data_IF_397668949450
#
_entry.id   IF_397668949450
#
_cell.length_a   1.000
_cell.length_b   1.000
_cell.length_c   1.000
_cell.angle_alpha   90.00
_cell.angle_beta   90.00
_cell.angle_gamma   90.00
#
_symmetry.space_group_name_H-M   'P 1'
#
loop_
_entity.id
_entity.type
_entity.pdbx_description
1 polymer ?
#
# COMPACT_ATOMS: atom_id res chain seq x y z
N UNK A 1 27.54 22.89 -7.54
CA UNK A 1 26.58 22.13 -6.24
C UNK A 1 26.88 21.05 -6.10
N UNK A 2 26.85 20.53 -4.66
CA UNK A 2 27.09 19.39 -4.07
C UNK A 2 26.11 17.89 -4.25
N UNK A 3 26.65 17.42 -4.33
CA UNK A 3 25.48 16.05 -4.33
C UNK A 3 24.91 15.96 -2.92
N UNK A 4 23.03 16.39 -2.57
CA UNK A 4 22.55 15.68 -1.44
C UNK A 4 23.02 14.88 -0.82
N UNK A 5 23.11 14.99 0.81
CA UNK A 5 22.91 14.01 1.19
C UNK A 5 22.37 13.62 2.10
N UNK A 6 21.63 11.91 2.60
CA UNK A 6 21.07 11.50 3.28
C UNK A 6 21.22 11.69 4.87
N UNK A 7 20.51 11.58 5.82
CA UNK A 7 20.97 11.99 6.95
C UNK A 7 19.70 10.89 7.89
N UNK A 8 20.02 9.93 9.00
CA UNK A 8 19.67 9.05 9.70
C UNK A 8 18.81 9.47 10.75
N UNK A 9 17.23 9.40 10.82
CA UNK A 9 16.24 10.28 11.87
C UNK A 9 16.71 9.04 13.36
N UNK A 10 16.53 9.14 14.10
CA UNK A 10 16.11 8.20 15.93
C UNK A 10 14.71 7.95 15.70
N UNK A 11 13.94 8.91 14.97
CA UNK A 11 12.44 8.50 15.36
C UNK A 11 11.65 7.91 14.17
N UNK A 12 12.28 7.42 13.28
CA UNK A 12 11.78 6.43 12.80
C UNK A 12 11.13 5.14 13.11
N UNK A 13 9.58 4.86 12.36
CA UNK A 13 8.97 4.16 12.63
C UNK A 13 9.27 2.34 12.35
N UNK A 14 10.72 2.49 11.12
CA UNK A 14 11.07 1.62 10.77
C UNK A 14 12.16 0.56 11.85
N UNK A 15 12.63 1.43 13.23
CA UNK A 15 13.04 0.79 14.06
C UNK A 15 11.93 -0.36 14.88
N UNK A 16 10.73 -0.05 14.65
CA UNK A 16 9.60 -0.95 15.68
C UNK A 16 8.67 -2.00 14.52
N UNK A 17 8.74 -1.19 12.95
CA UNK A 17 7.81 -2.32 12.15
C UNK A 17 7.92 -2.18 10.53
N UNK A 18 8.23 -2.86 10.02
CA UNK A 18 8.57 -3.28 8.81
C UNK A 18 7.43 -2.56 7.83
N UNK A 19 7.91 -1.57 6.91
CA UNK A 19 7.00 -0.57 6.39
C UNK A 19 7.39 -0.40 4.91
N UNK A 20 5.98 -0.42 4.06
CA UNK A 20 6.34 -0.37 2.67
C UNK A 20 5.46 0.89 2.32
N UNK A 21 6.06 1.80 1.93
CA UNK A 21 5.91 3.26 1.10
C UNK A 21 4.98 3.21 -0.27
N UNK A 22 4.20 3.37 -0.26
CA UNK A 22 3.27 3.19 -2.27
C UNK A 22 3.14 4.16 -2.90
N UNK A 23 3.76 4.31 -3.50
CA UNK A 23 3.37 5.53 -4.85
C UNK A 23 1.91 5.21 -5.24
N UNK A 24 0.97 5.88 -4.78
CA UNK A 24 -0.61 5.63 -5.48
C UNK A 24 -1.37 6.93 -5.55
N UNK A 25 -2.16 7.16 -6.64
CA UNK A 25 -2.59 6.37 -7.56
C UNK A 25 -1.67 6.83 -9.06
N UNK A 26 -1.44 5.54 -9.46
CA UNK A 26 -0.89 5.68 -11.00
C UNK A 26 -0.44 7.06 -11.65
N UNK A 27 0.18 7.41 -11.81
CA UNK A 27 1.01 8.93 -11.96
C UNK A 27 1.50 9.94 -10.96
N UNK A 28 1.53 9.07 -9.75
CA UNK A 28 1.72 9.66 -8.42
C UNK A 28 3.45 8.88 -8.19
N UNK A 29 4.38 9.85 -8.02
CA UNK A 29 5.52 9.87 -7.62
C UNK A 29 6.45 8.54 -8.95
N UNK A 30 6.56 7.42 -8.79
CA UNK A 30 7.31 6.40 -9.80
C UNK A 30 5.96 5.58 -9.96
N UNK A 31 5.01 5.67 -9.99
CA UNK A 31 4.24 4.52 -10.31
C UNK A 31 3.58 5.21 -11.72
N UNK A 32 3.56 4.51 -12.61
CA UNK A 32 2.77 4.76 -14.06
C UNK A 32 2.34 3.85 -15.18
N UNK A 33 1.61 4.09 -15.94
CA UNK A 33 0.92 3.16 -17.21
C UNK A 33 1.90 3.49 -18.38
N UNK A 34 1.98 2.61 -18.82
CA UNK A 34 2.08 2.41 -20.34
C UNK A 34 0.86 2.25 -21.18
N UNK A 35 -0.36 2.64 -20.60
CA UNK A 35 -1.59 2.70 -21.52
C UNK A 35 -2.58 3.83 -21.16
N UNK A 36 -3.38 4.61 -21.66
CA UNK A 36 -4.37 5.15 -21.66
C UNK A 36 -4.85 5.36 -20.05
N UNK A 37 -4.93 6.68 -18.90
CA UNK A 37 -5.00 5.94 -17.96
C UNK A 37 -6.85 6.21 -17.90
N UNK A 38 -7.54 4.98 -17.55
CA UNK A 38 -8.84 5.16 -17.61
C UNK A 38 -9.54 5.85 -16.55
N UNK A 39 -10.49 7.00 -16.06
CA UNK A 39 -10.56 7.81 -15.03
C UNK A 39 -11.06 6.92 -13.43
N UNK A 40 -10.48 7.12 -12.72
CA UNK A 40 -9.97 6.48 -11.69
C UNK A 40 -11.33 7.72 -10.39
N UNK A 41 -11.35 6.46 -9.43
CA UNK A 41 -11.84 6.81 -7.98
C UNK A 41 -11.31 6.24 -6.97
N UNK A 42 -11.85 7.20 -5.48
CA UNK A 42 -11.44 6.09 -4.76
C UNK A 42 -11.49 4.73 -4.55
N UNK A 43 -12.80 4.50 -4.87
CA UNK A 43 -13.14 2.43 -4.90
C UNK A 43 -12.26 2.11 -5.75
N UNK A 44 -12.30 2.99 -7.44
CA UNK A 44 -11.01 2.00 -7.81
C UNK A 44 -9.98 1.76 -7.27
N UNK A 45 -8.78 2.73 -6.33
CA UNK A 45 -8.00 2.71 -6.24
C UNK A 45 -7.56 2.14 -4.94
N UNK A 46 -8.96 2.10 -4.17
CA UNK A 46 -8.58 1.15 -2.70
C UNK A 46 -8.77 -0.67 -3.26
N UNK A 47 -9.16 -0.96 -4.38
CA UNK A 47 -9.22 -2.34 -5.58
C UNK A 47 -7.66 -2.31 -5.51
N UNK A 48 -7.10 -1.61 -6.46
CA UNK A 48 -5.58 -1.45 -7.05
C UNK A 48 -4.96 -1.95 -5.87
N UNK A 49 -4.90 -0.90 -4.54
CA UNK A 49 -3.58 -1.10 -3.61
C UNK A 49 -4.16 -2.46 -3.03
N UNK A 50 -5.40 -2.96 -2.89
CA UNK A 50 -5.29 -4.40 -2.33
C UNK A 50 -4.95 -5.58 -3.31
N UNK A 51 -4.87 -5.17 -4.59
CA UNK A 51 -4.20 -6.00 -5.53
C UNK A 51 -3.06 -6.13 -5.39
N UNK A 52 -2.14 -5.01 -5.32
CA UNK A 52 -1.07 -4.86 -4.69
C UNK A 52 -0.40 -5.54 -3.90
N UNK A 53 -1.04 -5.26 -2.55
CA UNK A 53 -0.97 -5.75 -1.52
C UNK A 53 -0.89 -7.81 -1.49
N UNK A 54 -2.11 -8.14 -2.13
CA UNK A 54 -2.15 -9.69 -2.28
C UNK A 54 -0.88 -10.27 -3.51
N UNK A 55 -0.45 -9.00 -4.19
CA UNK A 55 0.52 -9.76 -4.84
C UNK A 55 2.06 -9.68 -4.69
N UNK A 56 1.88 -8.98 -3.83
CA UNK A 56 3.37 -8.38 -3.10
C UNK A 56 3.38 -9.52 -1.90
N UNK A 57 2.43 -9.67 -1.14
CA UNK A 57 2.39 -11.28 -0.34
C UNK A 57 3.04 -12.44 -0.66
N UNK A 58 2.41 -12.32 -1.88
CA UNK A 58 2.91 -13.90 -2.71
C UNK A 58 4.16 -13.78 -3.09
N UNK A 59 4.51 -12.57 -3.50
CA UNK A 59 6.32 -12.62 -3.91
C UNK A 59 7.46 -13.09 -2.05
N UNK A 60 6.85 -12.31 -1.52
CA UNK A 60 7.35 -12.11 0.52
C UNK A 60 6.71 -13.01 0.97
N UNK A 61 6.49 -14.62 0.73
CA UNK A 61 5.60 -15.33 1.98
C UNK A 61 6.09 -15.11 3.03
N UNK A 62 7.63 -14.84 3.63
CA UNK A 62 7.92 -14.42 4.95
C UNK A 62 6.79 -13.91 5.48
N UNK A 63 6.74 -12.75 5.14
CA UNK A 63 5.38 -12.09 5.90
C UNK A 63 3.96 -11.76 6.05
N UNK A 64 3.88 -13.30 5.51
CA UNK A 64 2.42 -13.87 5.60
C UNK A 64 2.23 -13.62 7.41
N UNK A 65 2.53 -14.55 8.32
CA UNK A 65 2.43 -14.08 9.06
C UNK A 65 2.54 -12.66 10.37
N UNK A 66 3.03 -11.71 9.80
CA UNK A 66 2.80 -10.41 10.53
C UNK A 66 1.54 -9.68 10.50
N UNK A 67 1.44 -9.33 11.67
CA UNK A 67 0.05 -8.13 11.71
C UNK A 67 0.43 -7.08 10.61
N UNK A 68 -0.38 -7.01 9.86
CA UNK A 68 -0.51 -6.26 8.85
C UNK A 68 -1.53 -4.77 9.82
N UNK A 69 -0.80 -3.46 9.55
CA UNK A 69 -1.96 -2.27 9.48
C UNK A 69 -1.63 -1.54 8.31
N UNK A 70 -2.71 -0.27 8.03
CA UNK A 70 -2.96 0.67 6.85
C UNK A 70 -2.65 1.99 7.62
N UNK A 71 -1.81 2.79 7.46
CA UNK A 71 -2.02 4.30 7.81
C UNK A 71 -1.72 5.37 6.42
N UNK A 72 -2.17 6.31 6.58
CA UNK A 72 -2.35 7.34 5.67
C UNK A 72 -2.70 8.74 6.52
N UNK A 73 -1.95 9.80 5.97
CA UNK A 73 -2.48 10.99 6.18
C UNK A 73 -3.03 12.22 5.00
N UNK A 74 -4.10 12.89 5.34
CA UNK A 74 -4.61 13.81 4.08
C UNK A 74 -5.62 12.99 3.43
N UNK A 75 -5.46 13.21 2.35
CA UNK A 75 -6.64 12.28 1.76
C UNK A 75 -6.46 11.05 1.83
N UNK A 76 -5.36 10.48 2.03
CA UNK A 76 -5.36 8.76 2.39
C UNK A 76 -6.36 8.44 3.35
N UNK A 77 -7.16 9.56 4.14
CA UNK A 77 -7.99 9.22 5.31
C UNK A 77 -9.25 9.09 4.42
N UNK A 78 -9.62 8.85 2.94
CA UNK A 78 -10.67 8.04 1.95
C UNK A 78 -9.89 7.18 1.51
N UNK A 79 -9.00 6.82 1.24
CA UNK A 79 -8.29 5.34 0.94
C UNK A 79 -8.12 4.99 1.94
N UNK A 80 -7.76 4.42 2.72
CA UNK A 80 -7.42 3.66 3.83
C UNK A 80 -8.48 3.25 4.68
N UNK A 81 -9.43 3.91 5.00
CA UNK A 81 -10.75 2.94 5.24
C UNK A 81 -11.39 2.09 4.32
N UNK A 82 -11.23 2.68 3.01
CA UNK A 82 -11.76 2.26 1.84
C UNK A 82 -10.97 0.79 1.12
N UNK A 83 -9.98 0.52 1.31
CA UNK A 83 -8.80 -0.14 1.40
C UNK A 83 -9.35 -1.89 2.65
N UNK A 84 -8.95 -1.12 3.90
CA UNK A 84 -9.69 -2.00 5.11
C UNK A 84 -10.89 -2.56 4.90
N UNK A 85 -11.81 -1.95 3.99
CA UNK A 85 -13.48 -2.74 3.98
C UNK A 85 -13.17 -3.75 2.81
N UNK A 86 -12.40 -3.15 1.85
CA UNK A 86 -11.74 -4.04 0.57
C UNK A 86 -10.82 -5.35 1.04
N UNK A 87 -10.13 -5.28 2.24
CA UNK A 87 -9.65 -6.20 2.58
C UNK A 87 -10.23 -7.26 3.65
N UNK A 88 -11.04 -6.45 4.43
CA UNK A 88 -12.03 -6.94 5.31
C UNK A 88 -12.99 -8.52 4.36
N UNK A 89 -13.26 -7.71 3.45
CA UNK A 89 -14.43 -8.76 2.25
C UNK A 89 -13.71 -9.52 1.86
N UNK A 90 -12.28 -8.95 1.36
CA UNK A 90 -11.26 -10.29 0.63
C UNK A 90 -11.41 -11.35 1.77
N UNK A 91 -11.20 -11.21 3.28
CA UNK A 91 -10.87 -12.28 3.90
C UNK A 91 -12.30 -13.28 4.32
N UNK A 92 -13.86 -12.89 4.35
CA UNK A 92 -14.87 -13.11 4.42
C UNK A 92 -15.27 -14.14 3.38
N UNK A 93 -14.77 -14.04 1.85
CA UNK A 93 -14.95 -14.87 1.03
C UNK A 93 -13.89 -15.82 0.63
N UNK A 94 -12.68 -16.10 1.24
CA UNK A 94 -12.16 -17.68 0.85
C UNK A 94 -11.05 -17.95 2.27
N UNK A 95 -10.68 -19.09 2.15
CA UNK A 95 -10.28 -19.77 3.41
C UNK A 95 -9.05 -19.67 3.74
N UNK A 96 -8.05 -19.32 3.60
CA UNK A 96 -6.90 -18.86 4.15
C UNK A 96 -6.44 -17.06 3.94
N UNK A 97 -6.89 -16.31 4.68
CA UNK A 97 -6.68 -14.71 4.36
C UNK A 97 -4.70 -14.85 3.80
N UNK A 98 -4.59 -14.58 2.25
CA UNK A 98 -3.76 -13.96 1.77
C UNK A 98 -3.11 -12.61 2.17
N UNK A 99 -3.92 -11.86 2.49
CA UNK A 99 -4.10 -10.77 4.03
C UNK A 99 -5.85 -10.09 3.87
#
# INVERSE_FOLDING_TARGET
GSVPTLVSTTHSWTKVANIIFLDQPVGTGFSYSKTPLAKTSDTSEAKKVHEFIQKWLIKHPLFYSNPFYVFGDSYAGKIVPALVQEISRGNYICCKPLI
#
